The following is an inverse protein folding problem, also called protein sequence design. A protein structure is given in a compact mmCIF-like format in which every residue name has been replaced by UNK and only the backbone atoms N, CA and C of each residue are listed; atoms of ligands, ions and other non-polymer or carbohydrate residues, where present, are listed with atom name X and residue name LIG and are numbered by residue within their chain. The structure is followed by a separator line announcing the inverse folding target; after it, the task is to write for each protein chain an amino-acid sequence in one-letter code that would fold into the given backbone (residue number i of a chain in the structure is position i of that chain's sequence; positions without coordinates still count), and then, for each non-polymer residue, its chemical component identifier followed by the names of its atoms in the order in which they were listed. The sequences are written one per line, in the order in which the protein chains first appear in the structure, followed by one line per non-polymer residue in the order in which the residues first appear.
data_IF_450340089085
#
_entry.id   IF_450340089085
#
_cell.length_a   1.000
_cell.length_b   1.000
_cell.length_c   1.000
_cell.angle_alpha   90.00
_cell.angle_beta   90.00
_cell.angle_gamma   90.00
#
_symmetry.space_group_name_H-M   'P 1'
#
loop_
_entity.id
_entity.type
_entity.pdbx_description
1 polymer ?
#
# COMPACT_ATOMS: atom_id res chain seq x y z
N UNK A 1 -21.96 16.53 22.66
CA UNK A 1 -21.16 15.89 23.52
C UNK A 1 -20.23 15.01 22.57
N UNK A 2 -18.98 15.25 22.48
CA UNK A 2 -17.82 15.48 21.60
C UNK A 2 -17.24 13.99 22.54
N UNK A 3 -17.09 12.45 22.18
CA UNK A 3 -16.74 11.33 22.83
C UNK A 3 -15.82 11.15 21.70
N UNK A 4 -14.80 11.00 22.64
CA UNK A 4 -13.12 10.35 22.11
C UNK A 4 -13.08 10.63 20.70
N UNK A 5 -11.45 11.46 20.54
CA UNK A 5 -10.20 11.32 19.66
C UNK A 5 -9.83 9.81 19.94
N UNK A 6 -9.90 8.75 20.01
CA UNK A 6 -9.39 7.79 19.44
C UNK A 6 -8.46 7.95 18.24
N UNK A 7 -6.80 9.16 18.51
CA UNK A 7 -6.43 9.22 17.54
C UNK A 7 -5.56 7.58 17.12
N UNK A 8 -5.68 7.14 16.07
CA UNK A 8 -4.65 6.05 15.95
C UNK A 8 -2.85 6.05 16.90
N UNK A 9 -3.22 4.76 16.72
CA UNK A 9 -1.48 4.65 16.99
C UNK A 9 -0.68 5.17 16.25
N UNK A 10 0.37 5.74 16.62
CA UNK A 10 1.88 6.47 15.93
C UNK A 10 2.19 5.59 14.35
N UNK A 11 2.54 4.47 14.98
CA UNK A 11 2.85 2.89 14.10
C UNK A 11 1.53 2.19 14.34
N UNK A 12 0.80 2.10 13.12
CA UNK A 12 -0.14 0.74 13.17
C UNK A 12 -0.50 0.30 11.60
N UNK A 13 -0.60 -1.09 11.68
CA UNK A 13 -0.73 -1.32 10.08
C UNK A 13 -2.02 -1.39 10.21
N UNK A 14 -2.73 -0.87 9.35
CA UNK A 14 -4.04 -0.25 8.76
C UNK A 14 -4.74 -0.61 7.24
N UNK A 15 -5.39 -1.63 6.81
CA UNK A 15 -6.00 -2.23 5.34
C UNK A 15 -6.84 -2.40 5.75
N UNK A 16 -7.59 -2.21 3.77
CA UNK A 16 -8.68 -2.93 3.87
C UNK A 16 -8.90 -4.47 3.40
N UNK A 17 -9.49 -5.44 4.62
CA UNK A 17 -9.67 -6.92 4.35
C UNK A 17 -10.57 -7.36 4.82
N UNK A 18 -11.01 -8.56 4.11
CA UNK A 18 -11.93 -9.34 4.43
C UNK A 18 -11.37 -10.42 5.47
N UNK A 19 -12.56 -11.29 5.75
CA UNK A 19 -12.40 -12.68 6.58
C UNK A 19 -10.62 -13.58 6.25
N UNK A 20 -10.33 -13.62 4.60
CA UNK A 20 -9.26 -14.23 4.02
C UNK A 20 -8.20 -13.98 3.28
N UNK A 21 -8.65 -12.00 2.72
CA UNK A 21 -7.36 -11.64 1.94
C UNK A 21 -7.44 -10.18 2.74
N UNK A 22 -5.97 -9.41 2.41
CA UNK A 22 -6.10 -8.09 2.59
C UNK A 22 -5.74 -7.33 1.30
N UNK A 23 -6.40 -6.57 0.90
CA UNK A 23 -6.03 -5.41 -0.54
C UNK A 23 -4.71 -4.20 0.02
N UNK A 24 -3.76 -4.52 -0.93
CA UNK A 24 -2.67 -3.28 -1.37
C UNK A 24 -2.35 -2.89 -2.69
N UNK A 25 -2.19 -1.65 -2.76
CA UNK A 25 -2.38 -0.93 -3.76
C UNK A 25 -0.74 -0.85 -4.15
N UNK A 26 -0.85 -0.81 -5.98
CA UNK A 26 0.63 -0.32 -6.72
C UNK A 26 -0.39 0.38 -8.09
N UNK A 27 0.40 1.31 -8.46
CA UNK A 27 0.30 2.09 -9.70
C UNK A 27 1.33 0.88 -11.00
N UNK A 28 0.78 0.95 -12.17
CA UNK A 28 1.14 1.02 -13.40
C UNK A 28 1.18 1.73 -14.88
N UNK A 29 1.69 1.00 -15.20
CA UNK A 29 1.73 1.92 -16.87
C UNK A 29 0.17 1.07 -17.06
N UNK A 30 -0.70 1.58 -18.15
CA UNK A 30 -2.02 0.70 -18.59
C UNK A 30 -1.35 -0.54 -19.57
N UNK A 31 -0.61 -0.73 -20.09
CA UNK A 31 -0.30 -1.98 -21.02
C UNK A 31 0.05 -2.87 -19.68
N UNK A 32 0.81 -2.70 -18.74
CA UNK A 32 0.64 -3.91 -17.39
C UNK A 32 -0.60 -3.99 -16.84
N UNK A 33 -1.15 -2.95 -16.22
CA UNK A 33 -2.54 -2.99 -15.88
C UNK A 33 -3.49 -4.10 -16.12
N UNK A 34 -3.88 -3.60 -17.75
CA UNK A 34 -4.60 -4.01 -18.44
C UNK A 34 -4.34 -5.39 -18.69
N UNK A 35 -3.06 -5.99 -18.90
CA UNK A 35 -2.59 -7.07 -19.03
C UNK A 35 -3.46 -8.45 -17.64
N UNK A 36 -2.60 -7.50 -16.38
CA UNK A 36 -2.57 -7.67 -14.94
C UNK A 36 -4.00 -8.47 -14.82
N UNK A 37 -5.34 -7.51 -15.29
CA UNK A 37 -6.57 -7.38 -14.93
C UNK A 37 -7.22 -8.37 -15.71
N UNK A 38 -6.93 -8.75 -17.38
CA UNK A 38 -7.24 -9.42 -18.19
C UNK A 38 -7.14 -11.21 -17.56
N UNK A 39 -5.77 -11.37 -16.71
CA UNK A 39 -5.25 -12.84 -16.83
C UNK A 39 -4.95 -13.08 -15.29
N UNK A 40 -5.33 -11.93 -14.45
CA UNK A 40 -5.38 -12.36 -13.01
C UNK A 40 -3.73 -12.29 -12.62
N UNK A 41 -2.62 -11.84 -13.35
CA UNK A 41 -1.08 -11.89 -12.99
C UNK A 41 -0.44 -11.01 -13.50
N UNK A 42 0.37 -10.21 -12.60
CA UNK A 42 1.06 -8.95 -12.85
C UNK A 42 2.23 -9.20 -13.60
N UNK A 43 2.84 -10.29 -13.87
CA UNK A 43 3.60 -10.11 -15.03
C UNK A 43 3.30 -10.53 -15.92
N UNK A 44 2.00 -10.59 -16.66
CA UNK A 44 1.16 -11.50 -17.78
C UNK A 44 1.74 -10.28 -18.78
N UNK A 45 2.61 -8.86 -18.87
CA UNK A 45 2.66 -7.92 -19.82
C UNK A 45 4.02 -7.92 -19.90
N UNK A 46 4.55 -8.29 -21.07
CA UNK A 46 6.02 -8.12 -21.30
C UNK A 46 6.50 -6.79 -21.06
N UNK A 47 5.97 -5.46 -20.82
CA UNK A 47 6.34 -4.48 -19.79
C UNK A 47 6.50 -4.52 -18.32
N UNK A 48 6.51 -5.56 -17.81
CA UNK A 48 6.42 -5.87 -16.41
C UNK A 48 8.26 -6.02 -16.23
N UNK A 49 8.26 -5.55 -15.48
CA UNK A 49 9.99 -5.96 -15.34
C UNK A 49 9.95 -6.25 -13.98
N UNK A 50 10.69 -8.01 -13.58
CA UNK A 50 10.87 -8.45 -12.74
C UNK A 50 11.95 -8.05 -12.44
N UNK A 51 12.74 -8.49 -10.64
CA UNK A 51 14.32 -8.17 -10.32
C UNK A 51 14.54 -7.24 -9.87
N UNK A 52 13.65 -6.12 -9.63
CA UNK A 52 13.61 -4.71 -8.98
C UNK A 52 12.71 -4.95 -7.97
N UNK A 53 13.17 -4.30 -7.01
CA UNK A 53 12.36 -3.80 -5.47
C UNK A 53 10.97 -3.29 -5.67
N UNK A 54 9.58 -3.60 -5.24
CA UNK A 54 9.15 -3.02 -5.89
C UNK A 54 8.01 -2.87 -4.67
N UNK A 55 7.06 -1.33 -4.47
CA UNK A 55 6.42 -1.48 -3.13
C UNK A 55 4.75 -0.89 -3.17
N UNK A 56 4.44 -2.02 -2.11
CA UNK A 56 2.91 -2.02 -1.83
C UNK A 56 2.61 -1.23 -0.92
N UNK A 57 1.38 -0.43 -0.62
CA UNK A 57 0.82 0.31 -0.04
C UNK A 57 -0.84 -0.24 0.84
N UNK A 58 -0.86 -0.51 1.94
CA UNK A 58 -2.01 -1.11 2.65
C UNK A 58 -3.09 0.62 2.26
N UNK A 59 -2.69 1.62 2.33
CA UNK A 59 -3.19 2.87 2.72
C UNK A 59 -3.44 2.96 1.57
N UNK A 60 -5.39 3.39 0.46
CA UNK A 60 -5.43 4.14 -0.27
C UNK A 60 -5.07 5.47 -0.24
N UNK A 61 -5.24 6.03 0.56
CA UNK A 61 -5.02 7.66 0.73
C UNK A 61 -3.59 7.85 0.02
N UNK A 62 -2.65 6.94 0.81
CA UNK A 62 -1.40 6.97 0.84
C UNK A 62 -0.79 6.50 -0.87
N UNK A 63 -1.78 5.66 -1.25
CA UNK A 63 -1.29 5.19 -2.58
C UNK A 63 -1.70 6.55 -3.81
N UNK A 64 -3.09 7.29 -3.42
CA UNK A 64 -3.34 8.44 -4.16
C UNK A 64 -2.68 9.71 -3.92
N UNK A 65 -1.82 9.52 -2.90
CA UNK A 65 -0.64 11.04 -2.80
C UNK A 65 0.48 11.00 -3.47
N UNK A 66 1.02 9.30 -3.74
CA UNK A 66 1.97 8.62 -4.28
C UNK A 66 1.88 8.79 -5.65
N UNK A 67 0.51 8.20 -6.18
CA UNK A 67 0.50 8.25 -7.52
C UNK A 67 -0.41 9.53 -8.01
N UNK A 68 -0.59 10.66 -7.54
CA UNK A 68 -1.20 11.97 -7.78
C UNK A 68 -2.96 11.25 -8.58
N UNK A 69 -3.61 10.08 -7.91
CA UNK A 69 -4.78 9.87 -8.64
C UNK A 69 -4.73 9.32 -9.29
N UNK A 70 -3.53 8.92 -9.67
CA UNK A 70 -2.96 8.18 -11.46
C UNK A 70 -2.85 9.14 -12.23
N UNK A 71 -2.75 10.37 -11.73
CA UNK A 71 -2.16 12.00 -13.03
C UNK A 71 -0.46 11.87 -12.63
N UNK A 72 -0.27 11.33 -12.28
CA UNK A 72 1.09 12.10 -12.00
C UNK A 72 2.26 11.63 -12.43
N UNK A 73 2.39 10.37 -13.15
CA UNK A 73 3.25 9.95 -14.70
C UNK A 73 2.59 8.72 -15.06
N UNK A 74 3.09 9.16 -16.17
CA UNK A 74 2.25 8.00 -17.52
C UNK A 74 2.66 6.60 -17.23
N UNK A 75 4.05 6.37 -16.26
CA UNK A 75 3.65 4.85 -16.02
C UNK A 75 3.04 4.51 -14.73
N UNK A 76 2.48 5.36 -14.19
CA UNK A 76 1.80 4.83 -12.86
C UNK A 76 0.19 5.63 -12.81
N UNK A 77 -0.19 5.39 -14.70
CA UNK A 77 -1.58 5.86 -15.02
C UNK A 77 -2.71 4.71 -14.80
N UNK A 78 -2.33 3.73 -14.24
CA UNK A 78 -3.32 3.14 -13.72
C UNK A 78 -2.95 2.26 -12.12
N UNK A 79 -3.96 2.34 -11.15
CA UNK A 79 -3.81 1.85 -9.97
C UNK A 79 -4.76 0.78 -9.89
N UNK A 80 -3.90 -0.41 -9.19
CA UNK A 80 -4.42 -1.89 -9.19
C UNK A 80 -4.68 -2.16 -7.45
N UNK A 81 -5.89 -2.77 -7.54
CA UNK A 81 -6.17 -3.39 -5.95
C UNK A 81 -5.94 -4.44 -6.19
N UNK A 82 -4.60 -5.18 -5.28
CA UNK A 82 -4.13 -6.66 -5.75
C UNK A 82 -4.51 -6.55 -4.07
N UNK A 83 -5.39 -7.98 -3.90
CA UNK A 83 -5.90 -8.81 -2.85
C UNK A 83 -4.76 -9.77 -2.62
N UNK A 84 -4.28 -10.15 -1.42
CA UNK A 84 -3.62 -11.32 -0.73
C UNK A 84 -3.79 -12.13 -0.03
N UNK A 85 -3.68 -12.88 0.35
CA UNK A 85 -3.93 -13.81 1.58
C UNK A 85 -3.39 -13.18 3.12
N UNK A 86 -3.94 -13.49 3.85
CA UNK A 86 -3.05 -12.96 5.69
C UNK A 86 -2.03 -13.36 5.13
N UNK A 87 -1.82 -14.64 5.45
CA UNK A 87 -0.55 -15.72 5.75
C UNK A 87 0.24 -15.04 5.02
N UNK A 88 0.52 -14.66 3.36
CA UNK A 88 1.79 -13.98 2.67
C UNK A 88 1.69 -12.41 2.80
N UNK A 89 1.41 -11.97 3.70
CA UNK A 89 0.83 -10.34 3.96
C UNK A 89 2.03 -10.71 5.39
N UNK A 90 1.10 -11.37 5.85
CA UNK A 90 1.71 -11.82 7.37
C UNK A 90 3.19 -12.09 7.13
N UNK A 91 3.99 -12.84 6.37
CA UNK A 91 5.43 -13.54 6.06
C UNK A 91 5.83 -12.58 5.28
N UNK A 92 5.52 -11.77 4.64
CA UNK A 92 6.32 -10.25 4.41
C UNK A 92 6.52 -9.68 5.74
N UNK A 93 6.01 -9.10 6.34
CA UNK A 93 6.21 -8.14 7.27
C UNK A 93 6.86 -8.90 8.35
N UNK A 94 7.21 -10.03 8.44
CA UNK A 94 8.13 -10.96 9.22
C UNK A 94 9.35 -10.76 8.51
N UNK A 95 9.45 -11.18 7.15
CA UNK A 95 10.83 -10.55 7.00
C UNK A 95 11.04 -9.20 6.90
N UNK A 96 10.22 -8.29 7.60
CA UNK A 96 10.76 -6.99 7.52
C UNK A 96 11.62 -6.33 7.86
N UNK A 97 12.59 -5.49 7.49
CA UNK A 97 13.49 -4.81 7.77
C UNK A 97 13.55 -3.00 7.78
N UNK A 98 13.43 -2.41 8.88
CA UNK A 98 12.94 -0.64 9.21
C UNK A 98 13.92 -0.75 7.76
N UNK A 99 13.80 0.89 7.32
CA UNK A 99 14.41 1.31 6.27
C UNK A 99 15.48 2.14 7.01
N UNK A 100 14.94 2.64 8.19
CA UNK A 100 15.96 3.21 9.26
C UNK A 100 17.29 2.38 9.16
N UNK A 101 16.50 1.05 9.66
CA UNK A 101 17.76 0.42 10.62
C UNK A 101 18.65 -0.92 9.03
N UNK A 102 19.05 -0.43 7.95
CA UNK A 102 18.83 -0.69 6.50
C UNK A 102 20.62 0.11 6.66
N UNK A 103 21.61 -1.24 6.59
CA UNK A 103 23.14 -0.60 6.33
C UNK A 103 23.00 -0.10 4.96
N UNK A 104 23.81 0.95 5.67
CA UNK A 104 24.05 2.45 4.33
C UNK A 104 25.60 1.80 4.34
N UNK A 105 25.27 1.27 2.73
CA UNK A 105 26.86 0.74 2.00
C UNK A 105 28.08 1.69 1.73
N UNK A 106 28.93 1.45 2.36
CA UNK A 106 30.22 2.25 2.03
C UNK A 106 30.76 2.63 0.64
N UNK A 107 31.04 3.57 -0.29
CA UNK A 107 31.14 3.45 -1.31
C UNK A 107 32.21 2.90 -1.76
N UNK A 108 31.83 2.36 -2.98
CA UNK A 108 32.02 1.39 -3.68
C UNK A 108 31.51 -0.46 -3.63
N UNK A 109 31.17 -0.67 -2.26
CA UNK A 109 30.47 -1.87 -2.67
C UNK A 109 29.05 -1.85 -3.29
N UNK A 110 29.51 -3.12 -3.94
CA UNK A 110 28.12 -3.23 -5.27
C UNK A 110 26.68 -3.76 -3.90
N UNK A 111 25.75 -3.20 -4.56
CA UNK A 111 24.60 -2.89 -3.84
C UNK A 111 24.31 -4.56 -4.19
N UNK A 112 24.32 -5.68 -3.07
CA UNK A 112 24.00 -7.22 -3.43
C UNK A 112 22.60 -6.78 -3.12
N UNK A 113 21.73 -7.92 -4.52
CA UNK A 113 20.10 -7.73 -4.24
C UNK A 113 20.06 -8.38 -2.96
N UNK A 114 19.53 -7.45 -2.11
CA UNK A 114 18.77 -7.76 -0.69
C UNK A 114 17.68 -8.67 -0.45
N UNK A 115 17.72 -9.51 -0.05
CA UNK A 115 16.59 -10.25 0.40
C UNK A 115 15.99 -10.30 1.32
N UNK A 116 16.04 -9.03 2.10
CA UNK A 116 15.03 -8.69 2.54
C UNK A 116 14.22 -7.53 2.31
N UNK A 117 12.91 -7.81 2.92
CA UNK A 117 11.72 -7.25 2.77
C UNK A 117 11.97 -5.57 3.74
N UNK A 118 11.86 -4.46 2.95
CA UNK A 118 11.83 -3.47 3.48
C UNK A 118 10.70 -2.46 3.88
N UNK A 119 10.87 -2.24 5.21
CA UNK A 119 9.62 -1.34 5.73
C UNK A 119 10.04 0.17 5.80
N UNK A 120 8.64 0.75 5.05
CA UNK A 120 8.91 2.57 5.47
C UNK A 120 7.08 2.64 6.46
N UNK A 121 7.63 3.58 7.59
CA UNK A 121 6.80 4.20 7.74
C UNK A 121 6.57 5.28 7.33
N UNK A 122 5.69 5.93 6.76
CA UNK A 122 5.60 7.14 5.52
C UNK A 122 4.71 8.12 6.65
N UNK A 123 4.29 9.58 6.60
CA UNK A 123 3.21 10.15 6.45
C UNK A 123 1.91 9.71 5.91
N UNK A 124 0.63 9.51 7.25
CA UNK A 124 -0.34 9.45 6.52
C UNK A 124 -1.28 10.20 6.35
N UNK A 125 -2.67 9.74 5.67
CA UNK A 125 -3.12 11.13 4.82
C UNK A 125 -4.36 10.60 5.25
N UNK A 126 -5.20 11.84 5.15
CA UNK A 126 -6.88 11.92 5.31
C UNK A 126 -7.61 11.62 3.07
N UNK A 127 -8.47 11.63 3.41
CA UNK A 127 -9.11 10.89 1.87
C UNK A 127 -8.69 12.56 0.69
N UNK A 128 -8.55 13.79 1.87
CA UNK A 128 -8.06 14.80 1.22
C UNK A 128 -6.69 15.33 1.36
N UNK A 129 -5.60 14.42 1.23
CA UNK A 129 -4.92 14.42 1.40
C UNK A 129 -3.97 15.32 2.22
N UNK A 130 -4.68 15.28 3.69
CA UNK A 130 -4.09 16.38 4.68
C UNK A 130 -3.14 15.04 5.64
N UNK A 131 -2.53 15.74 6.46
CA UNK A 131 -1.42 14.89 7.05
C UNK A 131 -2.05 14.35 8.21
N UNK A 132 -1.87 13.37 8.79
CA UNK A 132 -2.59 12.64 9.84
C UNK A 132 -1.14 12.31 10.81
N UNK A 133 -1.88 12.71 12.45
CA UNK A 133 -0.62 12.43 13.29
C UNK A 133 0.18 10.95 13.77
N UNK A 134 -0.52 10.46 12.68
CA UNK A 134 -0.01 8.79 12.30
C UNK A 134 0.90 8.50 11.33
N UNK A 135 1.08 7.06 11.12
CA UNK A 135 1.68 6.83 9.63
C UNK A 135 1.37 5.49 8.99
N UNK A 136 1.63 5.67 7.89
CA UNK A 136 1.27 4.65 6.81
C UNK A 136 2.10 3.86 6.55
N UNK A 137 2.05 2.39 6.43
CA UNK A 137 3.23 1.78 6.53
C UNK A 137 3.68 1.58 4.71
N UNK A 138 4.62 1.11 4.32
CA UNK A 138 5.23 1.23 3.17
C UNK A 138 6.05 -0.10 2.92
N UNK A 139 5.86 -1.16 2.11
CA UNK A 139 6.58 -2.93 1.89
C UNK A 139 7.23 -2.56 0.61
N UNK A 140 8.33 -2.39 0.52
CA UNK A 140 9.09 -3.16 -0.32
C UNK A 140 9.12 -4.41 -0.42
N UNK A 141 8.90 -4.57 -1.12
CA UNK A 141 9.00 -6.29 -2.06
C UNK A 141 10.41 -6.51 -3.23
N UNK A 142 11.57 -7.42 -2.17
CA UNK A 142 12.77 -7.10 -2.99
C UNK A 142 12.59 -8.29 -4.19
N UNK A 143 13.35 -7.92 -5.01
CA UNK A 143 13.82 -8.61 -6.68
C UNK A 143 13.83 -10.30 -6.53
N UNK A 144 14.24 -10.90 -5.29
CA UNK A 144 14.65 -11.88 -5.15
C UNK A 144 12.91 -12.57 -4.84
N UNK A 145 11.82 -11.97 -4.03
CA UNK A 145 10.50 -12.17 -4.21
C UNK A 145 9.69 -11.54 -5.04
N UNK A 146 10.02 -10.56 -6.51
CA UNK A 146 9.13 -10.38 -7.30
C UNK A 146 8.27 -10.84 -7.96
N UNK A 147 9.16 -12.16 -8.33
CA UNK A 147 8.29 -13.27 -9.45
C UNK A 147 7.22 -14.43 -8.54
N UNK A 148 7.56 -14.75 -7.01
CA UNK A 148 6.83 -15.08 -6.33
C UNK A 148 5.62 -14.07 -5.86
N UNK A 149 5.80 -13.09 -5.78
CA UNK A 149 4.59 -12.15 -5.46
C UNK A 149 3.82 -11.63 -6.73
N UNK A 150 4.37 -12.05 -7.96
CA UNK A 150 3.32 -11.24 -9.39
C UNK A 150 2.83 -12.92 -9.78
N UNK A 151 2.87 -14.13 -9.69
CA UNK A 151 3.08 -14.92 -9.82
C UNK A 151 2.23 -16.38 -8.59
N UNK A 152 2.57 -15.73 -7.28
CA UNK A 152 1.50 -16.51 -6.56
C UNK A 152 0.87 -16.18 -5.19
N UNK A 153 1.49 -14.79 -4.73
CA UNK A 153 0.99 -14.13 -3.68
C UNK A 153 -0.48 -13.40 -4.00
N UNK A 154 -0.67 -13.19 -5.17
CA UNK A 154 -1.94 -12.42 -5.41
C UNK A 154 -3.21 -13.15 -6.03
N UNK A 155 -3.70 -12.82 -5.14
CA UNK A 155 -5.14 -14.06 -5.35
C UNK A 155 -6.42 -13.17 -6.42
N UNK A 156 -6.33 -11.49 -6.21
CA UNK A 156 -7.67 -11.06 -7.06
C UNK A 156 -6.54 -9.75 -7.63
N UNK A 157 -6.65 -9.32 -9.03
CA UNK A 157 -6.10 -8.05 -9.29
C UNK A 157 -7.51 -6.85 -10.10
N UNK A 158 -7.93 -5.71 -9.68
CA UNK A 158 -8.92 -5.08 -9.79
C UNK A 158 -8.48 -4.02 -10.34
N UNK A 159 -8.68 -3.25 -11.35
CA UNK A 159 -8.28 -1.74 -11.58
C UNK A 159 -9.82 -0.50 -11.00
N UNK A 160 -8.67 -0.20 -10.11
CA UNK A 160 -9.52 0.90 -8.94
C UNK A 160 -9.28 2.43 -9.67
N UNK A 161 -8.81 2.29 -10.73
CA UNK A 161 -8.22 4.19 -11.35
C UNK A 161 -9.24 4.66 -11.10
N UNK A 162 -10.61 4.37 -12.07
CA UNK A 162 -11.86 5.28 -12.00
C UNK A 162 -12.59 5.45 -10.60
N UNK A 163 -12.49 4.44 -9.82
CA UNK A 163 -12.50 4.95 -8.36
C UNK A 163 -11.56 5.90 -7.76
N UNK A 164 -10.56 6.04 -8.20
CA UNK A 164 -9.75 6.75 -8.12
C UNK A 164 -9.57 8.51 -8.28
N UNK A 165 -10.04 8.33 -9.68
CA UNK A 165 -10.35 9.57 -10.25
C UNK A 165 -11.60 10.17 -9.64
N UNK A 166 -12.55 9.36 -9.25
CA UNK A 166 -13.62 9.97 -9.01
C UNK A 166 -13.82 10.56 -7.70
N UNK A 167 -12.94 9.90 -6.83
CA UNK A 167 -12.55 10.68 -5.78
C UNK A 167 -11.62 11.90 -5.46
N UNK A 168 -11.03 11.87 -6.75
CA UNK A 168 -10.61 13.40 -7.20
C UNK A 168 -11.49 14.01 -7.29
N UNK A 169 -12.28 13.86 -8.08
CA UNK A 169 -13.47 14.89 -8.75
C UNK A 169 -13.96 15.10 -7.56
N UNK A 170 -14.89 14.32 -6.92
CA UNK A 170 -15.48 14.14 -5.51
C UNK A 170 -15.31 15.98 -4.81
N UNK A 171 -14.00 15.53 -4.21
CA UNK A 171 -13.16 16.47 -3.56
C UNK A 171 -12.83 18.02 -4.04
N UNK A 172 -12.72 17.72 -5.34
CA UNK A 172 -12.35 18.88 -6.17
C UNK A 172 -13.77 19.98 -6.29
N UNK A 173 -14.62 19.22 -6.60
CA UNK A 173 -16.62 19.76 -6.64
C UNK A 173 -16.80 20.25 -5.35
N UNK A 174 -16.45 19.25 -4.55
CA UNK A 174 -17.26 19.19 -3.12
C UNK A 174 -15.82 19.57 -1.91
N UNK A 175 -15.51 20.78 -1.63
CA UNK A 175 -13.97 21.07 -0.72
C UNK A 175 -14.90 19.90 0.94
N UNK A 176 -16.20 20.32 0.76
CA UNK A 176 -16.94 20.36 2.41
C UNK A 176 -16.99 18.66 2.70
N UNK A 177 -16.71 17.83 1.21
CA UNK A 177 -17.82 16.35 1.56
C UNK A 177 -16.81 15.44 2.80
N UNK A 178 -17.53 15.06 3.68
CA UNK A 178 -17.17 14.22 4.46
C UNK A 178 -16.80 12.65 4.33
N UNK A 179 -15.69 12.04 4.90
CA UNK A 179 -14.78 10.89 4.93
C UNK A 179 -16.44 9.79 4.96
N UNK A 180 -17.62 10.26 6.23
CA UNK A 180 -18.33 9.06 5.84
C UNK A 180 -19.31 9.26 4.58
N UNK A 181 -19.38 10.73 3.82
CA UNK A 181 -20.07 10.84 2.38
C UNK A 181 -19.03 9.85 1.29
N UNK A 182 -18.09 10.03 1.83
CA UNK A 182 -16.91 9.50 0.37
C UNK A 182 -17.21 8.09 0.56
N UNK A 183 -17.48 7.79 1.65
CA UNK A 183 -17.56 5.76 2.46
C UNK A 183 -18.62 5.79 1.75
N UNK A 184 -19.81 6.41 1.59
CA UNK A 184 -21.45 5.94 1.32
C UNK A 184 -21.78 5.96 -0.10
N UNK A 185 -20.33 6.84 -0.74
CA UNK A 185 -20.33 6.54 -2.32
C UNK A 185 -19.13 5.44 -2.93
N UNK A 186 -18.70 5.04 -2.13
CA UNK A 186 -17.54 3.85 -2.58
C UNK A 186 -16.24 4.33 -3.31
N UNK A 187 -15.91 5.79 -2.49
CA UNK A 187 -14.62 6.50 -2.87
C UNK A 187 -13.52 6.03 -2.51
N UNK A 188 -13.54 5.72 -0.91
CA UNK A 188 -12.65 5.15 0.07
C UNK A 188 -12.75 4.12 0.80
N UNK A 189 -11.76 3.23 1.11
CA UNK A 189 -12.54 2.25 2.16
C UNK A 189 -11.84 2.52 3.53
N UNK A 190 -12.96 1.62 4.09
CA UNK A 190 -13.09 1.69 5.61
C UNK A 190 -11.57 0.86 6.06
N UNK A 191 -10.65 1.65 6.33
CA UNK A 191 -9.33 0.96 6.44
C UNK A 191 -9.39 0.33 8.24
N UNK A 192 -9.01 -0.15 8.71
CA UNK A 192 -9.15 -0.91 9.86
C UNK A 192 -7.50 -1.61 10.16
N UNK A 193 -7.16 -1.51 11.70
CA UNK A 193 -6.15 -2.44 11.99
C UNK A 193 -5.91 -3.42 11.92
N UNK A 194 -5.18 -3.71 11.09
CA UNK A 194 -4.69 -4.95 10.73
C UNK A 194 -3.77 -6.04 11.94
N UNK A 195 -4.20 -7.48 12.91
CA UNK A 195 -3.37 -7.45 13.27
C UNK A 195 -2.55 -8.35 13.30
N UNK A 196 -1.42 -8.35 13.68
CA UNK A 196 0.04 -8.87 13.78
C UNK A 196 0.47 -9.57 14.81
N UNK A 197 1.28 -10.31 14.71
CA UNK A 197 1.84 -11.96 15.65
C UNK A 197 2.58 -10.25 16.60
N UNK A 198 3.06 -10.79 17.79
CA UNK A 198 3.69 -10.07 18.84
C UNK A 198 4.97 -9.95 18.08
N UNK A 199 6.00 -10.60 17.91
CA UNK A 199 7.33 -10.78 17.23
C UNK A 199 7.10 -9.62 16.19
N UNK A 200 6.26 -9.47 14.89
CA UNK A 200 6.00 -8.40 13.98
C UNK A 200 6.03 -6.97 14.17
N UNK A 201 5.19 -7.02 15.50
CA UNK A 201 4.75 -6.03 16.02
C UNK A 201 6.02 -5.40 16.88
N UNK A 202 6.66 -6.09 17.19
CA UNK A 202 8.02 -5.54 18.03
C UNK A 202 8.94 -5.17 16.84
N UNK A 203 9.23 -6.03 16.19
CA UNK A 203 9.99 -5.77 15.25
C UNK A 203 9.98 -4.80 14.62
N UNK A 204 8.70 -4.07 14.03
CA UNK A 204 8.38 -3.37 12.91
C UNK A 204 7.97 -1.99 13.58
N UNK A 205 8.88 -1.96 15.46
CA UNK A 205 8.31 -0.72 16.02
C UNK A 205 6.95 -0.04 15.84
N UNK A 206 5.93 -1.13 15.59
CA UNK A 206 4.42 -0.32 15.78
C UNK A 206 4.23 -0.30 17.61
N UNK A 207 2.93 0.62 17.41
CA UNK A 207 2.62 1.32 19.05
C UNK A 207 1.47 1.24 18.98
N UNK A 208 0.84 0.23 20.91
CA UNK A 208 0.11 0.14 20.84
C UNK A 208 -1.02 1.26 21.29
N UNK A 209 -0.83 2.49 21.30
CA UNK A 209 -1.22 3.64 22.23
C UNK A 209 -1.42 5.15 21.09
N UNK A 210 -2.24 5.86 21.08
CA UNK A 210 -2.10 7.30 20.36
C UNK A 210 -1.09 7.77 21.20
N UNK A 211 -0.66 8.63 19.81
CA UNK A 211 0.73 9.68 20.98
C UNK A 211 0.22 10.83 21.00
#
# INVERSE_FOLDING_TARGET
MSTTISVAPYRQVRAYYNDTTVTVYQAYKESIAKAAVDTQKLNASPDFKSGRMTWIKPSWAWMMYRSGYSYKDPGQSRILALRMKHEHFITLLERGVLSSHAHKLSPGEKREKTVDVRIQWDPERTAKLEVLPYRSIQIGIPGALSEQWANEWIVEIEDVTDKARELKRAIDERPGITDEELLGMDLIFKERPFEVPEAVHNKLEMTDVPV
#
